data_IF_895395266944
#
_entry.id   IF_895395266944
#
_cell.length_a   1.000
_cell.length_b   1.000
_cell.length_c   1.000
_cell.angle_alpha   90.00
_cell.angle_beta   90.00
_cell.angle_gamma   90.00
#
_symmetry.space_group_name_H-M   'P 1'
#
loop_
_entity.id
_entity.type
_entity.pdbx_description
1 polymer ?
#
# COMPACT_ATOMS: atom_id res chain seq x y z
N UNK A 1 7.89 -4.64 27.62
CA UNK A 1 8.15 -5.06 26.09
C UNK A 1 7.66 -3.78 25.22
N UNK A 2 8.97 -3.66 24.23
CA UNK A 2 8.69 -2.29 23.27
C UNK A 2 8.45 -3.36 21.90
N UNK A 3 6.85 -2.02 21.37
CA UNK A 3 6.86 -3.32 19.73
C UNK A 3 6.79 -2.23 18.97
N UNK A 4 7.91 -2.21 17.99
CA UNK A 4 8.10 -1.11 16.94
C UNK A 4 6.43 -1.26 15.74
N UNK A 5 5.98 -0.31 15.94
CA UNK A 5 4.71 0.21 15.21
C UNK A 5 4.35 1.64 14.55
N UNK A 6 5.99 2.05 14.45
CA UNK A 6 6.10 3.52 13.79
C UNK A 6 6.08 3.90 12.56
N UNK A 7 5.52 2.80 12.02
CA UNK A 7 5.19 3.01 10.48
C UNK A 7 6.98 2.26 9.52
N UNK A 8 6.78 3.08 8.20
CA UNK A 8 8.14 2.84 7.44
C UNK A 8 9.38 3.37 8.11
N UNK A 9 9.35 4.21 8.47
CA UNK A 9 10.58 4.79 8.89
C UNK A 9 11.25 4.53 10.24
N UNK A 10 10.52 3.28 10.81
CA UNK A 10 10.52 2.69 12.50
C UNK A 10 11.58 3.27 12.73
N UNK A 11 11.99 3.46 14.41
CA UNK A 11 13.14 4.51 14.94
C UNK A 11 13.29 2.73 15.79
N UNK A 12 12.61 1.99 15.75
CA UNK A 12 12.78 0.72 17.10
C UNK A 12 13.46 0.02 15.68
N UNK A 13 13.01 -0.32 14.51
CA UNK A 13 13.84 -0.74 13.52
C UNK A 13 15.09 -0.63 12.96
N UNK A 14 15.31 0.61 13.36
CA UNK A 14 16.47 1.22 13.13
C UNK A 14 17.82 0.54 14.65
N UNK A 15 16.95 0.79 15.84
CA UNK A 15 17.87 0.01 17.05
C UNK A 15 17.96 -1.11 17.08
N UNK A 16 17.01 -2.27 16.87
CA UNK A 16 17.66 -3.48 16.43
C UNK A 16 18.30 -4.33 15.16
N UNK A 17 18.44 -4.00 13.96
CA UNK A 17 19.35 -4.19 12.96
C UNK A 17 20.50 -3.30 12.84
N UNK A 18 20.04 -1.92 13.20
CA UNK A 18 21.02 -0.74 12.61
C UNK A 18 20.72 -0.26 11.49
N UNK A 19 21.50 1.08 11.59
CA UNK A 19 21.14 2.40 10.45
C UNK A 19 21.02 2.28 9.05
N UNK A 20 22.07 1.12 8.74
CA UNK A 20 22.50 0.87 7.32
C UNK A 20 20.84 -0.24 7.10
N UNK A 21 21.13 -1.61 8.00
CA UNK A 21 19.96 -2.60 7.10
C UNK A 21 18.59 -1.85 7.83
N UNK A 22 18.11 -0.86 8.59
CA UNK A 22 17.04 -0.07 8.36
C UNK A 22 16.64 0.47 7.86
N UNK A 23 17.24 1.05 6.34
CA UNK A 23 17.03 2.00 5.24
C UNK A 23 15.90 1.26 4.41
N UNK A 24 14.96 1.96 4.21
CA UNK A 24 13.98 1.16 2.93
C UNK A 24 14.63 1.38 2.17
N UNK A 25 14.42 0.30 0.98
CA UNK A 25 14.86 0.48 -0.54
C UNK A 25 14.12 1.06 -1.20
N UNK A 26 14.36 2.45 -2.33
CA UNK A 26 14.02 2.83 -3.21
C UNK A 26 13.71 1.74 -4.27
N UNK A 27 11.97 1.92 -4.61
CA UNK A 27 12.08 1.30 -5.82
C UNK A 27 11.70 2.69 -6.68
N UNK A 28 11.76 2.35 -8.15
CA UNK A 28 11.97 3.58 -9.68
C UNK A 28 10.39 3.73 -9.38
N UNK A 29 9.16 3.50 -8.41
CA UNK A 29 7.93 4.01 -8.52
C UNK A 29 7.62 5.22 -7.80
N UNK A 30 7.07 6.32 -8.75
CA UNK A 30 6.66 7.32 -7.94
C UNK A 30 5.02 7.72 -7.36
N UNK A 31 4.53 7.73 -6.91
CA UNK A 31 2.89 7.98 -6.29
C UNK A 31 2.34 9.39 -5.89
N UNK A 32 1.46 10.02 -6.60
CA UNK A 32 0.12 10.48 -5.87
C UNK A 32 -0.65 9.83 -5.71
N UNK A 33 -1.24 9.90 -4.35
CA UNK A 33 -2.51 9.10 -3.83
C UNK A 33 -3.32 10.32 -2.30
N UNK A 34 -4.89 10.62 -2.84
CA UNK A 34 -5.33 11.53 -2.23
C UNK A 34 -7.00 11.50 -2.04
N UNK A 35 -7.87 11.73 -1.03
CA UNK A 35 -8.84 11.25 -1.60
C UNK A 35 -9.64 12.72 -1.80
N UNK A 36 -10.86 12.45 -2.71
CA UNK A 36 -11.78 13.74 -3.30
C UNK A 36 -12.50 13.19 -3.61
N UNK A 37 -13.23 14.07 -2.82
CA UNK A 37 -15.19 14.26 -3.22
C UNK A 37 -15.42 15.64 -3.27
N UNK A 38 -16.61 15.78 -3.06
CA UNK A 38 -17.42 17.09 -3.90
C UNK A 38 -17.67 17.11 -5.04
N UNK A 39 -17.81 15.78 -5.62
CA UNK A 39 -18.21 15.56 -7.08
C UNK A 39 -19.63 15.78 -7.26
N UNK A 40 -19.73 16.44 -8.03
CA UNK A 40 -21.66 16.42 -9.02
C UNK A 40 -22.11 14.89 -8.82
N UNK A 41 -23.91 14.77 -8.42
CA UNK A 41 -24.20 13.50 -8.73
C UNK A 41 -23.96 13.11 -10.03
N UNK A 42 -23.59 13.81 -11.11
CA UNK A 42 -23.08 12.71 -12.79
C UNK A 42 -21.57 12.46 -12.82
N UNK A 43 -21.05 13.53 -12.37
CA UNK A 43 -19.07 13.08 -12.35
C UNK A 43 -19.55 12.07 -11.26
N UNK A 44 -20.09 12.10 -10.09
CA UNK A 44 -19.52 10.27 -8.45
C UNK A 44 -20.69 9.65 -10.17
N UNK A 45 -21.67 9.41 -10.11
CA UNK A 45 -22.26 8.31 -10.53
C UNK A 45 -21.12 7.80 -12.21
N UNK A 46 -20.63 8.84 -12.68
CA UNK A 46 -20.03 8.62 -14.24
C UNK A 46 -18.74 8.18 -12.87
N UNK A 47 -18.28 8.48 -11.88
CA UNK A 47 -16.62 7.79 -11.17
C UNK A 47 -17.34 5.72 -10.45
N UNK A 48 -18.41 5.72 -11.14
CA UNK A 48 -19.05 4.17 -10.57
C UNK A 48 -19.21 3.29 -11.76
N UNK A 49 -18.97 4.18 -13.14
CA UNK A 49 -18.95 3.44 -14.24
C UNK A 49 -17.79 2.00 -13.98
N UNK A 50 -18.33 1.07 -15.11
CA UNK A 50 -16.77 -0.04 -15.11
C UNK A 50 -17.46 -0.74 -13.86
N UNK A 51 -16.98 -0.44 -12.58
CA UNK A 51 -17.45 -0.97 -11.59
C UNK A 51 -17.62 0.31 -10.46
N UNK A 52 -18.81 -0.04 -9.19
CA UNK A 52 -18.81 0.65 -8.31
C UNK A 52 -18.05 1.36 -7.46
N UNK A 53 -17.27 0.31 -6.96
CA UNK A 53 -16.18 0.42 -5.80
C UNK A 53 -14.43 0.65 -6.37
N UNK A 54 -14.08 -0.42 -7.15
CA UNK A 54 -12.66 -0.55 -7.66
C UNK A 54 -12.19 -0.63 -9.03
N UNK A 55 -11.54 0.49 -9.52
CA UNK A 55 -10.91 0.55 -10.53
C UNK A 55 -9.27 0.46 -10.97
N UNK A 56 -8.58 -0.30 -11.87
CA UNK A 56 -7.14 0.17 -12.29
C UNK A 56 -7.60 0.43 -13.68
N UNK A 57 -6.45 1.31 -14.35
CA UNK A 57 -6.03 1.58 -15.59
C UNK A 57 -4.65 1.72 -15.86
N UNK A 58 -3.99 0.78 -16.85
CA UNK A 58 -2.72 1.37 -17.12
C UNK A 58 -2.82 2.93 -17.70
N UNK A 59 -1.60 3.45 -17.87
CA UNK A 59 -1.63 4.56 -18.61
C UNK A 59 -0.96 3.98 -19.82
N UNK A 60 -1.24 4.60 -21.17
CA UNK A 60 -1.64 4.67 -22.45
C UNK A 60 -0.22 4.91 -22.97
N UNK A 61 0.46 5.76 -22.37
CA UNK A 61 1.77 6.43 -23.11
C UNK A 61 3.30 5.93 -22.06
N UNK A 62 3.22 5.39 -21.04
CA UNK A 62 4.19 5.46 -20.09
C UNK A 62 3.95 4.32 -19.21
N UNK A 63 4.81 3.73 -18.69
CA UNK A 63 4.66 2.72 -17.33
C UNK A 63 4.37 3.61 -16.29
N UNK A 64 3.27 2.57 -16.26
CA UNK A 64 2.45 3.77 -14.83
C UNK A 64 1.29 3.11 -14.95
N UNK A 65 0.33 3.16 -13.85
CA UNK A 65 -1.47 3.11 -13.78
C UNK A 65 -2.20 4.54 -12.45
N UNK A 66 -3.38 3.80 -12.64
CA UNK A 66 -4.12 4.94 -11.98
C UNK A 66 -5.23 3.73 -11.25
N UNK A 67 -5.37 4.38 -9.88
CA UNK A 67 -6.23 3.32 -9.24
C UNK A 67 -7.48 4.89 -9.13
N UNK A 68 -8.29 4.27 -9.15
CA UNK A 68 -10.15 5.12 -8.71
C UNK A 68 -10.62 3.77 -7.60
N UNK A 69 -10.85 4.25 -6.28
CA UNK A 69 -11.81 3.67 -5.60
C UNK A 69 -12.76 4.38 -4.63
N UNK A 70 -13.98 4.06 -4.34
CA UNK A 70 -14.90 4.25 -3.35
C UNK A 70 -13.90 4.05 -1.99
N UNK A 71 -14.00 5.32 -1.33
CA UNK A 71 -13.21 5.23 0.08
C UNK A 71 -14.20 5.45 1.14
N UNK A 72 -15.18 6.84 1.20
CA UNK A 72 -15.96 6.87 1.98
C UNK A 72 -17.52 7.53 1.43
N UNK A 73 -18.06 6.32 2.11
CA UNK A 73 -19.47 6.35 1.68
C UNK A 73 -20.55 6.62 2.73
N UNK A 74 -20.60 8.11 3.47
CA UNK A 74 -21.80 8.11 4.46
C UNK A 74 -22.63 8.12 4.14
N UNK A 75 -23.13 8.24 2.83
CA UNK A 75 -24.93 7.40 2.29
C UNK A 75 -24.68 6.89 1.20
N UNK A 76 -24.98 5.81 1.21
CA UNK A 76 -24.73 5.02 -0.16
C UNK A 76 -26.11 5.55 -1.41
N UNK A 77 -27.21 6.22 -1.04
CA UNK A 77 -28.04 6.70 -1.49
C UNK A 77 -27.73 7.99 -2.18
N UNK A 78 -26.68 8.98 -2.01
CA UNK A 78 -26.68 9.93 -2.55
C UNK A 78 -24.76 10.17 -2.32
N UNK A 79 -24.54 9.70 -4.17
CA UNK A 79 -23.27 9.73 -4.69
C UNK A 79 -22.60 11.23 -4.62
N UNK A 80 -23.21 12.49 -3.87
CA UNK A 80 -22.71 13.17 -3.74
C UNK A 80 -21.71 13.77 -2.80
N UNK A 81 -22.22 12.68 -1.15
CA UNK A 81 -21.58 12.28 -0.26
C UNK A 81 -19.97 11.87 -0.04
N UNK A 82 -20.04 11.28 -1.61
CA UNK A 82 -19.13 9.90 -1.82
C UNK A 82 -17.53 10.79 -1.56
N UNK A 83 -16.18 9.92 -1.43
CA UNK A 83 -15.10 10.47 -1.38
C UNK A 83 -14.36 9.17 -2.63
N UNK A 84 -13.64 9.48 -3.38
CA UNK A 84 -13.07 8.88 -4.00
C UNK A 84 -11.23 8.67 -3.72
N UNK A 85 -10.89 7.85 -3.39
CA UNK A 85 -9.06 7.73 -3.49
C UNK A 85 -8.50 7.69 -4.96
N UNK A 86 -7.85 8.66 -5.63
CA UNK A 86 -7.65 9.03 -6.85
C UNK A 86 -6.05 8.71 -5.96
N UNK A 87 -5.56 7.33 -7.16
CA UNK A 87 -3.82 7.32 -7.15
C UNK A 87 -3.55 7.20 -8.79
N UNK A 88 -2.64 7.91 -8.80
CA UNK A 88 -1.87 7.88 -9.61
C UNK A 88 -0.17 7.20 -9.38
N UNK A 89 0.14 6.23 -10.32
CA UNK A 89 1.64 5.18 -9.70
C UNK A 89 2.27 5.82 -11.35
N UNK A 90 3.91 5.60 -10.94
CA UNK A 90 4.37 6.02 -12.90
C UNK A 90 6.06 5.54 -12.71
N UNK A 91 6.86 4.85 -13.29
CA UNK A 91 7.87 4.15 -13.25
C UNK A 91 8.82 5.09 -14.03
N UNK A 92 9.77 5.35 -13.15
CA UNK A 92 11.25 6.39 -13.93
C UNK A 92 10.90 7.77 -13.33
N UNK A 93 11.96 8.72 -14.11
CA UNK A 93 11.57 10.06 -14.05
C UNK A 93 10.32 10.95 -14.44
N UNK A 94 9.48 11.64 -13.62
CA UNK A 94 10.60 12.45 -12.49
C UNK A 94 10.39 11.53 -11.15
N UNK A 95 11.16 11.96 -10.19
CA UNK A 95 11.03 11.09 -9.02
C UNK A 95 10.46 11.99 -7.89
N UNK A 96 9.78 11.61 -6.63
CA UNK A 96 9.39 12.58 -5.54
C UNK A 96 10.09 13.31 -5.16
N UNK A 97 11.53 13.19 -5.30
CA UNK A 97 12.60 14.33 -5.13
C UNK A 97 12.26 15.42 -5.96
N UNK A 98 12.19 15.26 -7.61
CA UNK A 98 12.19 15.69 -8.57
C UNK A 98 10.75 16.85 -8.69
N UNK A 99 9.76 16.20 -7.78
CA UNK A 99 8.54 17.12 -7.54
C UNK A 99 7.92 17.79 -6.07
N UNK A 100 8.75 18.15 -5.34
CA UNK A 100 9.12 18.90 -3.93
C UNK A 100 8.35 20.23 -4.19
N UNK A 101 8.41 21.10 -5.08
CA UNK A 101 7.54 22.04 -5.60
C UNK A 101 6.17 21.95 -6.22
N UNK A 102 5.17 22.65 -5.13
CA UNK A 102 4.00 22.16 -5.78
C UNK A 102 3.42 22.63 -6.76
N UNK A 103 3.68 23.76 -7.54
CA UNK A 103 3.83 23.88 -8.56
C UNK A 103 3.71 23.19 -9.74
N UNK A 104 5.11 22.80 -9.80
CA UNK A 104 5.90 22.19 -10.96
C UNK A 104 5.05 20.46 -10.46
N UNK A 105 4.87 19.91 -9.57
CA UNK A 105 3.92 18.62 -8.86
C UNK A 105 2.67 18.78 -9.63
N UNK A 106 1.85 19.96 -8.97
CA UNK A 106 0.10 19.86 -10.05
C UNK A 106 0.72 20.31 -11.34
N UNK A 107 1.48 20.83 -12.30
CA UNK A 107 1.47 21.01 -13.56
C UNK A 107 2.02 19.13 -14.04
N UNK A 108 2.70 18.67 -13.41
CA UNK A 108 3.14 17.07 -14.03
C UNK A 108 1.67 16.74 -13.58
N UNK A 109 1.31 16.37 -12.16
CA UNK A 109 -0.49 15.75 -12.28
C UNK A 109 -1.17 15.75 -13.16
N UNK A 110 -1.68 17.10 -13.41
CA UNK A 110 -2.30 17.72 -14.00
C UNK A 110 -2.11 17.18 -15.97
N UNK A 111 -1.34 17.00 -15.79
CA UNK A 111 -0.77 16.42 -17.25
C UNK A 111 -1.12 14.79 -17.59
N UNK A 112 -0.63 14.45 -16.65
CA UNK A 112 -0.77 12.69 -16.23
C UNK A 112 -1.75 12.72 -16.40
N UNK A 113 -2.64 12.74 -15.65
CA UNK A 113 -4.46 12.76 -15.39
C UNK A 113 -5.03 13.01 -17.08
N UNK A 114 -4.77 13.95 -17.34
CA UNK A 114 -5.13 14.48 -18.76
C UNK A 114 -4.99 13.27 -19.54
N UNK A 115 -4.03 12.68 -19.33
CA UNK A 115 -4.03 11.46 -21.00
C UNK A 115 -4.81 10.00 -20.01
N UNK A 116 -5.63 10.29 -18.87
CA UNK A 116 -6.00 8.72 -18.74
C UNK A 116 -7.87 9.01 -19.36
N UNK A 117 -8.18 7.93 -19.69
CA UNK A 117 -9.62 7.67 -20.32
C UNK A 117 -10.88 7.95 -18.80
N UNK A 118 -11.58 8.02 -19.28
CA UNK A 118 -12.91 8.11 -18.29
C UNK A 118 -13.00 7.06 -17.43
N UNK A 119 -13.58 6.52 -16.24
CA UNK A 119 -13.76 8.10 -15.46
C UNK A 119 -12.65 8.82 -14.78
N UNK A 120 -11.04 8.57 -15.05
CA UNK A 120 -10.07 8.92 -14.42
C UNK A 120 -9.62 10.10 -14.27
N UNK A 121 -9.95 10.29 -15.62
CA UNK A 121 -9.56 12.27 -15.95
C UNK A 121 -10.54 12.99 -15.14
N UNK A 122 -12.21 12.32 -15.01
CA UNK A 122 -12.98 13.37 -14.56
C UNK A 122 -12.72 13.16 -12.75
N UNK A 123 -11.89 12.03 -12.32
CA UNK A 123 -12.05 11.91 -11.03
C UNK A 123 -10.37 13.03 -10.48
N UNK A 124 -9.93 13.06 -11.10
CA UNK A 124 -8.41 13.47 -10.68
C UNK A 124 -8.28 14.89 -10.94
N UNK A 125 -9.45 15.62 -12.14
CA UNK A 125 -8.81 16.96 -12.68
C UNK A 125 -9.88 17.68 -11.56
N UNK A 126 -10.53 17.16 -10.99
CA UNK A 126 -11.91 17.70 -9.47
C UNK A 126 -10.48 18.33 -8.47
N UNK A 127 -9.94 19.23 -8.44
CA UNK A 127 -8.79 19.67 -7.73
C UNK A 127 -9.80 20.98 -7.33
N UNK A 128 -9.37 21.53 -5.94
CA UNK A 128 -9.80 22.64 -5.51
C UNK A 128 -7.86 23.90 -5.73
N UNK A 129 -8.57 25.31 -5.63
CA UNK A 129 -7.73 26.18 -6.18
C UNK A 129 -6.30 26.28 -5.11
N UNK A 130 -6.23 25.76 -4.24
CA UNK A 130 -5.58 25.46 -3.14
C UNK A 130 -5.23 24.05 -2.83
N UNK A 131 -5.06 23.46 -3.92
CA UNK A 131 -4.82 21.86 -3.63
C UNK A 131 -3.34 21.74 -3.25
N UNK A 132 -3.24 21.19 -2.56
CA UNK A 132 -1.17 20.39 -2.32
C UNK A 132 -1.57 19.29 -2.18
N UNK A 133 -1.39 18.37 -3.40
CA UNK A 133 -1.39 17.23 -3.73
C UNK A 133 -0.03 16.61 -3.15
N UNK A 134 0.12 15.08 -2.52
CA UNK A 134 1.52 14.89 -2.07
C UNK A 134 1.89 13.94 -2.87
N UNK A 135 3.16 13.75 -2.66
CA UNK A 135 3.85 12.78 -3.70
C UNK A 135 4.65 11.77 -2.76
N UNK A 136 4.83 10.79 -2.95
CA UNK A 136 5.49 9.48 -2.69
C UNK A 136 6.39 8.86 -2.95
N UNK A 137 7.36 8.26 -2.95
CA UNK A 137 8.60 7.20 -3.68
C UNK A 137 7.88 5.97 -3.10
N UNK A 138 7.66 5.41 -4.23
CA UNK A 138 8.08 3.73 -3.75
C UNK A 138 8.85 3.07 -3.22
N UNK A 139 8.93 2.85 -2.37
CA UNK A 139 9.94 2.53 -0.63
C UNK A 139 9.38 1.25 -0.58
N UNK A 140 10.22 -0.27 0.40
CA UNK A 140 10.12 -1.31 1.14
C UNK A 140 10.96 -1.48 1.78
N UNK A 141 10.83 -2.49 2.29
CA UNK A 141 11.57 -2.72 3.43
C UNK A 141 11.23 -4.81 3.76
N UNK A 142 12.26 -5.40 4.03
CA UNK A 142 11.91 -6.92 4.05
C UNK A 142 12.32 -7.15 5.51
N UNK A 143 12.14 -8.04 6.30
CA UNK A 143 12.52 -8.71 7.43
C UNK A 143 13.32 -9.83 7.11
N UNK A 144 14.55 -10.20 6.15
CA UNK A 144 14.74 -11.30 5.42
C UNK A 144 16.54 -11.34 6.31
N UNK A 145 16.46 -10.82 7.66
CA UNK A 145 17.78 -10.68 8.76
C UNK A 145 17.01 -11.52 9.84
N UNK A 146 18.17 -11.57 10.98
CA UNK A 146 17.89 -11.61 12.27
C UNK A 146 18.40 -10.87 13.19
N UNK A 147 17.58 -10.45 14.62
CA UNK A 147 18.13 -9.19 14.99
C UNK A 147 18.15 -10.10 16.31
N UNK A 148 18.84 -9.74 17.46
CA UNK A 148 18.98 -9.92 19.20
C UNK A 148 17.08 -8.80 19.31
N UNK A 149 16.33 -9.77 19.60
CA UNK A 149 15.25 -8.99 20.24
C UNK A 149 15.26 -9.02 21.42
N UNK A 150 16.53 -8.79 22.63
CA UNK A 150 16.13 -9.01 23.75
C UNK A 150 16.00 -9.35 24.94
N UNK A 151 15.56 -10.53 24.58
CA UNK A 151 14.92 -11.76 24.48
C UNK A 151 13.37 -11.50 24.54
N UNK A 152 12.90 -10.93 23.80
CA UNK A 152 11.55 -10.51 23.18
C UNK A 152 10.98 -9.33 23.88
N UNK A 153 11.95 -8.52 24.52
CA UNK A 153 11.97 -7.17 25.31
C UNK A 153 11.72 -6.04 24.02
N UNK A 154 12.25 -6.51 22.84
CA UNK A 154 11.53 -5.44 21.90
C UNK A 154 11.52 -6.47 20.30
N UNK A 155 10.49 -5.65 19.64
CA UNK A 155 9.60 -6.77 18.82
C UNK A 155 9.15 -5.43 17.54
N UNK A 156 9.18 -5.73 16.30
CA UNK A 156 8.46 -4.81 15.21
C UNK A 156 6.82 -5.79 14.72
N UNK A 157 6.44 -4.96 14.33
CA UNK A 157 4.92 -5.45 13.76
C UNK A 157 4.67 -4.08 12.50
N UNK A 158 3.48 -4.60 11.64
CA UNK A 158 3.17 -3.67 10.72
C UNK A 158 4.59 -3.25 9.59
N UNK A 159 4.29 -2.07 9.36
CA UNK A 159 5.27 -1.63 8.48
C UNK A 159 6.53 -1.31 9.29
N UNK A 160 6.70 -1.13 10.19
CA UNK A 160 8.02 -0.99 10.79
C UNK A 160 8.93 -2.93 10.80
N UNK A 161 8.06 -3.50 10.73
CA UNK A 161 8.16 -4.76 9.93
C UNK A 161 8.50 -5.52 8.74
N UNK A 162 7.63 -4.67 7.97
CA UNK A 162 7.79 -5.08 6.57
C UNK A 162 6.74 -4.38 5.34
N UNK A 163 7.16 -2.82 5.84
CA UNK A 163 7.48 -2.33 5.19
C UNK A 163 7.36 -2.64 3.29
N UNK A 164 5.87 -2.40 3.12
CA UNK A 164 5.89 -3.34 1.37
C UNK A 164 4.93 -1.87 0.44
N UNK A 165 4.65 -2.01 -0.68
CA UNK A 165 4.08 -1.41 -2.21
C UNK A 165 2.98 -1.37 -1.67
N UNK A 166 1.56 -0.67 -2.31
CA UNK A 166 0.19 -1.02 -1.65
C UNK A 166 -0.64 -1.98 -2.46
N UNK A 167 0.49 -2.63 -3.82
CA UNK A 167 -0.32 -2.74 -5.24
C UNK A 167 -1.08 -4.02 -4.96
N UNK A 168 -1.12 -5.04 -3.98
CA UNK A 168 -1.76 -6.10 -3.54
C UNK A 168 -2.84 -5.79 -2.07
N UNK A 169 -2.89 -4.28 -1.80
CA UNK A 169 -3.26 -4.00 -0.47
C UNK A 169 -3.41 -5.21 1.04
N UNK A 170 -1.97 -5.81 0.76
CA UNK A 170 -1.89 -6.42 1.93
C UNK A 170 -1.14 -6.23 2.94
N UNK A 171 -0.44 -4.66 3.14
CA UNK A 171 0.25 -3.98 5.01
C UNK A 171 -1.23 -4.34 5.88
N UNK A 172 -2.41 -3.56 5.57
CA UNK A 172 -3.21 -3.73 6.80
C UNK A 172 -3.31 -5.16 7.49
N UNK A 173 -3.44 -6.19 6.34
CA UNK A 173 -4.21 -7.79 6.47
C UNK A 173 -2.65 -8.02 7.52
N UNK A 174 -1.60 -8.05 6.97
CA UNK A 174 -0.18 -8.35 7.83
C UNK A 174 -0.19 -7.82 9.18
N UNK A 175 -0.92 -6.45 9.27
CA UNK A 175 -0.18 -5.55 10.15
C UNK A 175 -1.47 -6.09 11.56
N UNK A 176 -2.80 -6.43 11.09
CA UNK A 176 -4.13 -6.78 12.08
C UNK A 176 -2.97 -9.23 12.29
N UNK A 177 -2.92 -9.20 11.60
CA UNK A 177 -2.02 -10.22 11.88
C UNK A 177 -1.11 -10.46 12.78
N UNK A 178 -0.17 -9.08 12.86
CA UNK A 178 0.99 -9.15 13.80
C UNK A 178 0.34 -9.14 14.90
N UNK A 179 -0.55 -8.22 14.92
CA UNK A 179 -1.07 -7.36 16.15
C UNK A 179 -2.04 -8.90 17.03
N UNK A 180 -2.73 -9.80 15.90
CA UNK A 180 -3.44 -11.28 16.62
C UNK A 180 -2.25 -11.82 16.93
N UNK A 181 -1.61 -12.18 16.50
CA UNK A 181 -0.19 -12.92 17.39
C UNK A 181 0.66 -12.48 18.35
N UNK A 182 0.80 -11.60 18.33
CA UNK A 182 1.64 -10.90 19.37
C UNK A 182 0.50 -10.74 21.02
N UNK A 183 -0.70 -10.31 20.40
CA UNK A 183 -1.84 -10.75 21.57
C UNK A 183 -1.84 -12.08 22.14
N UNK A 184 -2.04 -12.39 21.17
CA UNK A 184 -1.58 -14.17 21.91
C UNK A 184 -0.57 -14.74 22.42
N UNK A 185 0.46 -14.33 21.66
CA UNK A 185 1.88 -14.36 22.87
C UNK A 185 2.00 -14.46 23.72
N UNK A 186 1.69 -12.71 23.97
CA UNK A 186 1.24 -11.89 25.57
C UNK A 186 0.56 -12.70 26.37
N UNK A 187 -0.71 -13.34 26.04
CA UNK A 187 -1.66 -13.90 26.79
C UNK A 187 -1.02 -15.46 26.94
N UNK A 188 -0.31 -15.79 26.53
CA UNK A 188 0.83 -16.91 26.93
C UNK A 188 1.62 -16.73 27.80
N UNK A 189 2.51 -15.58 27.78
CA UNK A 189 3.50 -15.32 28.82
C UNK A 189 2.53 -14.79 29.76
N UNK A 190 1.37 -14.11 29.80
CA UNK A 190 0.89 -14.01 31.29
C UNK A 190 0.42 -14.72 31.88
N UNK A 191 -0.01 -16.18 31.38
CA UNK A 191 -0.70 -17.53 31.70
C UNK A 191 0.59 -18.23 32.46
N UNK A 192 1.80 -17.61 32.24
CA UNK A 192 2.51 -19.05 32.57
C UNK A 192 3.32 -19.85 31.58
N UNK A 193 2.81 -19.89 30.78
CA UNK A 193 2.76 -21.05 29.81
C UNK A 193 4.01 -21.09 29.00
N UNK A 194 4.54 -19.99 28.66
CA UNK A 194 5.59 -19.63 27.99
C UNK A 194 6.40 -18.23 28.65
N UNK A 195 8.00 -18.26 28.49
CA UNK A 195 8.78 -16.93 28.61
C UNK A 195 8.57 -16.06 27.95
N UNK A 196 8.71 -14.82 28.03
CA UNK A 196 8.51 -13.92 26.86
C UNK A 196 9.40 -14.19 25.86
N UNK A 197 10.78 -14.10 26.13
CA UNK A 197 11.77 -14.45 24.47
C UNK A 197 10.89 -15.83 23.70
N UNK A 198 10.76 -17.10 24.46
CA UNK A 198 10.11 -17.95 23.14
C UNK A 198 8.56 -17.24 22.85
N UNK A 199 7.83 -17.12 23.35
CA UNK A 199 6.51 -16.35 22.72
C UNK A 199 7.23 -15.13 21.73
N UNK A 200 7.78 -14.21 21.83
CA UNK A 200 8.24 -13.21 20.95
C UNK A 200 9.34 -13.80 19.57
N UNK A 201 10.10 -15.05 19.84
CA UNK A 201 10.65 -15.91 18.85
C UNK A 201 9.68 -16.80 18.10
N UNK A 202 9.14 -17.12 18.47
CA UNK A 202 7.62 -18.05 17.71
C UNK A 202 6.57 -17.01 16.61
N UNK A 203 6.80 -15.97 17.44
CA UNK A 203 6.42 -15.07 16.82
C UNK A 203 6.63 -14.08 15.47
N UNK A 204 8.11 -13.93 15.74
CA UNK A 204 9.05 -13.57 15.11
C UNK A 204 9.54 -14.47 13.68
N UNK A 205 9.47 -16.06 14.05
CA UNK A 205 9.65 -16.80 13.23
C UNK A 205 8.53 -17.24 12.32
N UNK A 206 7.66 -16.82 12.52
CA UNK A 206 6.09 -16.77 11.59
C UNK A 206 5.82 -15.49 10.83
N UNK A 207 6.52 -14.06 11.72
CA UNK A 207 6.24 -13.02 10.95
C UNK A 207 7.22 -12.42 9.81
N UNK A 208 8.51 -12.88 10.03
CA UNK A 208 9.41 -12.56 9.17
C UNK A 208 9.48 -12.93 7.58
N UNK A 209 9.21 -14.43 7.47
CA UNK A 209 9.01 -14.60 6.01
C UNK A 209 7.87 -14.35 5.63
N UNK A 210 6.50 -14.50 6.23
CA UNK A 210 5.43 -13.88 6.08
C UNK A 210 6.20 -12.45 5.31
N UNK A 211 6.18 -11.75 6.24
CA UNK A 211 6.57 -10.23 5.54
C UNK A 211 7.59 -9.86 4.32
N UNK A 212 8.69 -11.10 4.30
CA UNK A 212 9.48 -10.87 3.42
C UNK A 212 9.02 -11.15 2.59
N UNK A 213 8.12 -12.29 2.28
CA UNK A 213 7.57 -12.61 0.74
C UNK A 213 6.25 -12.06 0.53
N UNK A 214 5.70 -11.36 1.05
CA UNK A 214 4.60 -10.39 0.81
C UNK A 214 5.22 -9.13 0.38
N UNK A 215 6.36 -8.38 0.84
CA UNK A 215 6.84 -7.46 0.42
C UNK A 215 7.46 -8.00 -0.80
N UNK A 216 7.87 -9.08 -1.28
CA UNK A 216 8.65 -9.55 -2.68
C UNK A 216 7.40 -9.40 -3.47
N UNK A 217 6.50 -10.27 -3.29
CA UNK A 217 5.03 -10.31 -3.98
C UNK A 217 4.67 -9.15 -4.19
N UNK A 218 4.59 -7.89 -3.93
CA UNK A 218 3.75 -6.55 -3.71
C UNK A 218 4.76 -6.09 -4.78
N UNK A 219 6.25 -5.91 -4.72
CA UNK A 219 7.12 -5.61 -5.90
C UNK A 219 6.84 -6.19 -7.46
N UNK A 220 6.72 -7.41 -7.43
CA UNK A 220 6.26 -8.21 -8.27
C UNK A 220 4.94 -7.91 -8.65
N UNK A 221 4.27 -7.64 -8.22
CA UNK A 221 3.56 -6.78 -8.74
C UNK A 221 3.12 -6.04 -9.32
N UNK A 222 3.65 -4.58 -8.29
CA UNK A 222 3.48 -3.11 -8.98
C UNK A 222 4.53 -3.07 -10.44
N UNK A 223 5.99 -3.97 -10.72
CA UNK A 223 6.50 -4.61 -11.87
C UNK A 223 5.99 -4.78 -12.94
N UNK A 224 4.79 -6.07 -12.70
CA UNK A 224 4.06 -6.20 -13.42
C UNK A 224 2.47 -5.66 -14.09
N UNK A 225 2.23 -4.74 -13.21
CA UNK A 225 1.26 -4.08 -13.42
C UNK A 225 1.72 -2.56 -14.32
N UNK A 226 3.06 -2.17 -14.58
CA UNK A 226 3.43 -1.45 -15.11
C UNK A 226 3.15 -0.68 -16.52
N UNK A 227 2.67 -2.11 -17.64
CA UNK A 227 2.54 -2.19 -18.40
C UNK A 227 1.17 -3.49 -19.09
N UNK A 228 0.20 -3.04 -19.66
CA UNK A 228 -0.80 -3.78 -19.93
C UNK A 228 -0.48 -5.46 -20.55
N UNK A 229 0.75 -5.04 -21.50
CA UNK A 229 1.50 -6.32 -21.84
C UNK A 229 1.95 -7.51 -20.90
N UNK A 230 2.25 -6.96 -19.82
CA UNK A 230 2.63 -7.90 -18.62
C UNK A 230 1.55 -7.87 -17.71
N UNK A 231 0.23 -7.16 -17.79
CA UNK A 231 -0.65 -7.09 -16.17
C UNK A 231 -1.39 -8.87 -16.32
N UNK A 232 -1.16 -9.49 -17.17
CA UNK A 232 -2.19 -10.60 -17.41
C UNK A 232 -1.23 -11.94 -16.32
N UNK A 233 0.44 -11.54 -16.43
CA UNK A 233 1.18 -12.11 -15.85
C UNK A 233 1.57 -11.96 -14.00
N UNK A 234 0.45 -10.87 -13.77
CA UNK A 234 0.66 -10.13 -12.53
C UNK A 234 -0.29 -11.06 -11.16
N UNK A 235 0.62 -10.94 -10.03
CA UNK A 235 0.01 -12.05 -8.94
C UNK A 235 -1.68 -12.06 -9.07
N UNK A 236 -2.37 -10.50 -9.11
CA UNK A 236 -3.49 -10.49 -8.72
C UNK A 236 -3.84 -11.60 -10.03
N UNK A 237 -3.75 -11.06 -11.29
CA UNK A 237 -4.26 -11.86 -12.19
C UNK A 237 -4.42 -13.27 -12.30
N UNK A 238 -3.26 -14.10 -11.37
CA UNK A 238 -3.31 -15.41 -11.67
C UNK A 238 -3.62 -15.95 -10.32
N UNK A 239 -3.56 -15.29 -9.61
CA UNK A 239 -4.24 -15.80 -7.98
C UNK A 239 -5.30 -15.20 -7.62
N UNK A 240 -5.71 -13.87 -7.74
CA UNK A 240 -6.89 -12.86 -7.09
C UNK A 240 -7.54 -13.16 -8.38
N UNK A 241 -7.89 -13.41 -9.38
CA UNK A 241 -8.95 -13.56 -10.79
C UNK A 241 -9.65 -15.36 -10.58
N UNK A 242 -9.03 -16.14 -9.63
CA UNK A 242 -9.84 -17.37 -9.57
C UNK A 242 -11.07 -17.43 -8.88
N UNK A 243 -12.20 -16.94 -9.30
CA UNK A 243 -13.49 -17.29 -9.41
C UNK A 243 -13.61 -18.40 -8.67
N UNK A 244 -13.72 -19.07 -7.56
CA UNK A 244 -13.61 -20.23 -6.57
C UNK A 244 -14.67 -21.04 -7.53
N UNK A 245 -13.90 -22.12 -8.27
CA UNK A 245 -14.69 -22.82 -9.07
C UNK A 245 -15.85 -23.71 -8.27
N UNK A 246 -16.93 -23.58 -8.42
CA UNK A 246 -18.06 -24.23 -7.95
C UNK A 246 -17.62 -25.97 -8.17
N UNK A 247 -16.93 -26.57 -7.86
CA UNK A 247 -17.93 -27.71 -7.28
C UNK A 247 -17.46 -28.79 -6.22
N UNK A 248 -17.95 -28.24 -4.59
CA UNK A 248 -18.36 -29.10 -3.64
C UNK A 248 -19.25 -30.30 -4.30
N UNK A 249 -19.00 -31.54 -4.78
CA UNK A 249 -19.82 -33.10 -4.89
C UNK A 249 -18.88 -33.97 -4.14
#
# INVERSE_FOLDING_TARGET
MVIGCDGSHSRVREFLVGHEAAQLQFVDLTMINFPRGGYTADEARLLQTMHPVFKIAAHPHRPGNGILAALDIPDPNDPTTWKFQNYIGWWGPPYAKDLQNPETRMEFYRLWVSSFCEPFRTAGLKLTEDEVLPVYPGQQWAPDMTWDNHGGKVTLAGDAAHSMLPQRGQGLNNAIKDASDLVDAIKAVLAGQKSLGHAIAEYEAEMKPRGAKEVALSLEQALKAKDMSTLKDSPIFKVGWKRGGENVA
#
